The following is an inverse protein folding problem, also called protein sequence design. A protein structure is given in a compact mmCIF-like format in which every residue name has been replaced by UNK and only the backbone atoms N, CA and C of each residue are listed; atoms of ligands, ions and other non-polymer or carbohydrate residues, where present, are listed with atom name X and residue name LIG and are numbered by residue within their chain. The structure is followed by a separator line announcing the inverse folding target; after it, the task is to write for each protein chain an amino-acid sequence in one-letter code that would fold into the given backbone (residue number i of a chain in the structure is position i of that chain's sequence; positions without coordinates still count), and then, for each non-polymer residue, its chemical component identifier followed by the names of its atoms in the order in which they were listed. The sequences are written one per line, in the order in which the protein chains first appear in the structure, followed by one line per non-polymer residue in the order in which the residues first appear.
data_IF_110725262729
#
_entry.id   IF_110725262729
#
_cell.length_a   1.000
_cell.length_b   1.000
_cell.length_c   1.000
_cell.angle_alpha   90.00
_cell.angle_beta   90.00
_cell.angle_gamma   90.00
#
_symmetry.space_group_name_H-M   'P 1'
#
loop_
_entity.id
_entity.type
_entity.pdbx_description
1 polymer ?
#
# COMPACT_ATOMS: atom_id res chain seq x y z
N UNK A 1 -69.63 2.81 -3.29
CA UNK A 1 -68.64 3.78 -2.45
C UNK A 1 -68.61 3.45 -0.75
N UNK A 2 -67.55 4.14 -0.41
CA UNK A 2 -66.87 3.78 0.41
C UNK A 2 -65.39 3.19 0.26
N UNK A 3 -64.80 3.72 -0.44
CA UNK A 3 -63.33 4.57 0.05
C UNK A 3 -62.87 3.80 0.56
N UNK A 4 -61.14 3.74 0.33
CA UNK A 4 -60.19 4.37 0.75
C UNK A 4 -59.36 3.92 1.82
N UNK A 5 -58.36 3.12 1.30
CA UNK A 5 -57.48 2.93 2.13
C UNK A 5 -55.86 2.71 1.05
N UNK A 6 -55.92 3.76 0.09
CA UNK A 6 -54.37 3.82 -0.46
C UNK A 6 -53.84 4.31 0.24
N UNK A 7 -52.78 3.29 1.32
CA UNK A 7 -51.59 3.47 1.66
C UNK A 7 -50.53 1.97 1.32
N UNK A 8 -50.56 1.64 0.17
CA UNK A 8 -49.58 0.60 -0.32
C UNK A 8 -48.56 1.61 -0.41
N UNK A 9 -47.70 1.75 0.58
CA UNK A 9 -46.19 1.43 0.96
C UNK A 9 -45.40 0.30 0.01
N UNK A 10 -45.42 0.47 -0.82
CA UNK A 10 -44.90 -0.83 -1.37
C UNK A 10 -43.51 -1.71 -0.78
N UNK A 11 -44.36 -2.71 0.47
CA UNK A 11 -43.36 -3.36 1.23
C UNK A 11 -43.14 -4.54 -0.03
N UNK A 12 -41.91 -4.00 -0.57
CA UNK A 12 -40.97 -5.09 -0.73
C UNK A 12 -40.58 -5.81 0.16
N UNK A 13 -41.79 -7.40 0.04
CA UNK A 13 -41.10 -8.69 0.19
C UNK A 13 -39.87 -9.19 0.42
N UNK A 14 -39.30 -9.25 1.87
CA UNK A 14 -37.93 -9.53 2.70
C UNK A 14 -37.56 -10.59 1.49
N UNK A 15 -38.59 -11.68 1.41
CA UNK A 15 -37.85 -13.03 0.61
C UNK A 15 -37.56 -12.54 -0.84
N UNK A 16 -38.51 -12.12 -1.35
CA UNK A 16 -38.04 -11.29 -3.07
C UNK A 16 -37.05 -10.48 -2.68
N UNK A 17 -36.45 -9.88 -1.90
CA UNK A 17 -35.85 -9.07 -1.98
C UNK A 17 -34.26 -9.87 -1.81
N UNK A 18 -33.97 -10.83 -0.80
CA UNK A 18 -33.04 -11.58 -0.81
C UNK A 18 -32.86 -12.45 -2.27
N UNK A 19 -33.91 -13.28 -2.87
CA UNK A 19 -33.59 -14.36 -3.62
C UNK A 19 -33.20 -13.08 -5.17
N UNK A 20 -33.69 -12.13 -4.84
CA UNK A 20 -33.34 -11.03 -6.39
C UNK A 20 -31.83 -11.08 -6.28
N UNK A 21 -31.39 -10.54 -4.71
CA UNK A 21 -29.97 -10.20 -4.58
C UNK A 21 -28.70 -11.69 -5.02
N UNK A 22 -29.42 -12.63 -4.76
CA UNK A 22 -28.52 -14.17 -5.12
C UNK A 22 -29.23 -14.67 -6.68
N UNK A 23 -29.91 -13.87 -7.36
CA UNK A 23 -29.74 -13.78 -8.57
C UNK A 23 -29.05 -14.25 -9.89
N UNK A 24 -28.87 -14.92 -10.52
CA UNK A 24 -27.59 -15.26 -11.54
C UNK A 24 -27.56 -14.64 -12.40
N UNK A 25 -28.35 -13.50 -12.90
CA UNK A 25 -28.48 -12.76 -13.69
C UNK A 25 -28.08 -11.36 -13.19
N UNK A 26 -26.84 -10.71 -13.37
CA UNK A 26 -26.50 -9.36 -12.98
C UNK A 26 -27.05 -8.42 -12.86
N UNK A 27 -28.36 -8.12 -14.05
CA UNK A 27 -29.30 -7.24 -14.06
C UNK A 27 -30.12 -6.64 -13.38
N UNK A 28 -30.63 -8.09 -12.45
CA UNK A 28 -31.37 -8.62 -12.00
C UNK A 28 -31.30 -7.93 -9.97
N UNK A 29 -29.94 -8.31 -10.22
CA UNK A 29 -29.44 -7.80 -8.73
C UNK A 29 -29.10 -6.66 -8.80
N UNK A 30 -28.41 -6.13 -10.02
CA UNK A 30 -28.56 -4.45 -9.98
C UNK A 30 -29.63 -3.51 -9.77
N UNK A 31 -30.56 -4.16 -10.21
CA UNK A 31 -32.06 -3.90 -10.58
C UNK A 31 -32.53 -3.80 -9.45
N UNK A 32 -32.53 -4.40 -8.42
CA UNK A 32 -32.76 -4.63 -6.78
C UNK A 32 -32.71 -4.16 -5.84
N UNK A 33 -31.03 -4.07 -6.56
CA UNK A 33 -29.92 -2.84 -5.51
C UNK A 33 -30.49 -1.43 -5.76
N UNK A 34 -31.12 -0.94 -6.84
CA UNK A 34 -31.18 0.66 -7.26
C UNK A 34 -32.63 0.21 -6.45
N UNK A 35 -33.55 -0.45 -6.53
CA UNK A 35 -34.64 -0.46 -5.95
C UNK A 35 -34.94 -0.22 -4.27
N UNK A 36 -33.64 -1.01 -3.81
CA UNK A 36 -33.62 -0.94 -2.16
C UNK A 36 -33.20 0.68 -1.85
N UNK A 37 -32.50 1.35 -2.69
CA UNK A 37 -31.83 2.65 -2.41
C UNK A 37 -33.22 3.72 -2.99
N UNK A 38 -33.65 3.30 -4.07
CA UNK A 38 -34.73 4.31 -3.79
C UNK A 38 -35.67 4.09 -2.70
N UNK A 39 -35.93 3.08 -2.40
CA UNK A 39 -36.91 2.80 -0.85
C UNK A 39 -36.51 3.21 0.61
N UNK A 40 -35.32 3.60 0.01
CA UNK A 40 -34.57 4.34 1.58
C UNK A 40 -34.65 4.13 2.81
N UNK A 41 -34.82 2.19 2.59
CA UNK A 41 -35.17 0.97 3.58
C UNK A 41 -33.70 1.14 4.62
N UNK A 42 -32.80 1.41 3.99
CA UNK A 42 -31.24 1.60 4.81
C UNK A 42 -30.80 3.13 5.57
N UNK A 43 -31.56 4.13 5.54
CA UNK A 43 -31.66 5.26 6.14
C UNK A 43 -31.93 5.44 7.68
N UNK A 44 -32.81 4.59 7.74
CA UNK A 44 -33.68 4.29 9.52
C UNK A 44 -32.79 3.13 9.79
N UNK A 45 -32.32 3.81 11.23
CA UNK A 45 -31.19 3.01 11.92
C UNK A 45 -32.08 1.67 12.92
N UNK A 46 -33.46 2.28 12.81
CA UNK A 46 -34.44 1.34 13.56
C UNK A 46 -34.70 -0.20 12.83
N UNK A 47 -35.11 0.24 11.65
CA UNK A 47 -35.68 -0.82 10.88
C UNK A 47 -34.13 -1.64 10.55
N UNK A 48 -33.35 -1.35 10.88
CA UNK A 48 -31.97 -1.90 10.44
C UNK A 48 -31.80 -3.22 11.44
N UNK A 49 -32.24 -3.05 12.60
CA UNK A 49 -32.22 -3.62 14.25
C UNK A 49 -32.98 -5.00 14.15
N UNK A 50 -34.42 -5.41 13.48
CA UNK A 50 -35.16 -6.46 13.87
C UNK A 50 -35.03 -7.21 13.69
N UNK A 51 -35.09 -7.17 12.20
CA UNK A 51 -35.45 -8.20 11.14
C UNK A 51 -34.60 -8.55 9.39
N UNK A 52 -33.55 -7.47 9.95
CA UNK A 52 -32.75 -7.70 8.23
C UNK A 52 -31.75 -8.21 7.77
N UNK A 53 -31.32 -8.76 8.89
CA UNK A 53 -29.68 -9.16 9.03
C UNK A 53 -29.37 -9.94 7.98
N UNK A 54 -29.87 -10.99 7.13
CA UNK A 54 -29.87 -11.49 5.81
C UNK A 54 -30.22 -11.14 5.01
N UNK A 55 -30.82 -9.77 4.71
CA UNK A 55 -31.02 -8.74 4.11
C UNK A 55 -29.62 -7.78 3.88
N UNK A 56 -29.12 -7.72 4.65
CA UNK A 56 -27.83 -6.53 5.24
C UNK A 56 -26.89 -7.66 4.45
N UNK A 57 -26.18 -9.01 4.70
CA UNK A 57 -25.34 -9.81 4.52
C UNK A 57 -25.54 -9.75 3.47
N UNK A 58 -26.79 -10.25 2.43
CA UNK A 58 -26.90 -10.34 1.61
C UNK A 58 -26.32 -9.30 0.50
N UNK A 59 -27.09 -8.01 0.78
CA UNK A 59 -26.39 -6.69 0.15
C UNK A 59 -25.17 -6.15 0.42
N UNK A 60 -24.51 -6.82 1.60
CA UNK A 60 -22.86 -6.71 1.80
C UNK A 60 -22.21 -7.72 0.34
N UNK A 61 -22.62 -8.50 0.38
CA UNK A 61 -21.75 -10.08 -0.84
C UNK A 61 -21.66 -9.21 -1.57
N UNK A 62 -22.73 -8.34 -2.49
CA UNK A 62 -22.93 -7.50 -3.60
C UNK A 62 -21.60 -6.99 -3.79
N UNK A 63 -21.14 -6.29 -2.60
CA UNK A 63 -19.48 -5.85 -3.30
C UNK A 63 -18.64 -6.78 -3.19
N UNK A 64 -18.89 -8.40 -3.27
CA UNK A 64 -17.99 -9.43 -4.04
C UNK A 64 -17.82 -9.80 -5.11
N UNK A 65 -18.85 -9.08 -5.80
CA UNK A 65 -19.91 -9.79 -7.45
C UNK A 65 -18.52 -9.23 -8.33
N UNK A 66 -18.41 -10.30 -8.90
CA UNK A 66 -18.30 -10.68 -10.37
C UNK A 66 -18.33 -9.54 -11.20
N UNK A 67 -19.92 -8.71 -11.31
CA UNK A 67 -19.49 -7.75 -12.60
C UNK A 67 -19.60 -6.61 -11.96
N UNK A 68 -18.88 -5.75 -12.05
CA UNK A 68 -18.42 -4.25 -11.76
C UNK A 68 -19.80 -3.69 -11.50
N UNK A 69 -20.95 -3.88 -12.34
CA UNK A 69 -22.35 -2.91 -12.24
C UNK A 69 -23.18 -3.23 -11.32
N UNK A 70 -22.79 -4.33 -11.04
CA UNK A 70 -23.48 -4.52 -9.48
C UNK A 70 -22.69 -4.06 -8.05
N UNK A 71 -21.26 -4.44 -8.05
CA UNK A 71 -20.50 -3.97 -6.91
C UNK A 71 -21.03 -2.15 -7.07
N UNK A 72 -20.44 -1.46 -8.60
CA UNK A 72 -20.77 0.23 -8.06
C UNK A 72 -22.51 0.08 -8.39
N UNK A 73 -23.55 -0.71 -8.39
CA UNK A 73 -24.58 -0.49 -7.64
C UNK A 73 -24.96 -0.57 -5.98
N UNK A 74 -24.20 -1.61 -5.65
CA UNK A 74 -23.82 -1.48 -3.81
C UNK A 74 -23.43 -0.58 -4.05
N UNK A 75 -21.91 0.04 -3.99
CA UNK A 75 -21.23 1.45 -3.59
C UNK A 75 -22.10 2.56 -4.14
N UNK A 76 -23.25 2.46 -4.69
CA UNK A 76 -24.73 3.73 -4.62
C UNK A 76 -25.79 3.61 -3.84
N UNK A 77 -25.69 2.44 -2.97
CA UNK A 77 -26.64 2.33 -2.42
C UNK A 77 -26.54 3.13 -0.59
N UNK A 78 -27.56 3.97 -0.81
CA UNK A 78 -27.71 4.70 0.41
C UNK A 78 -28.05 4.50 1.70
N UNK A 79 -27.17 4.42 2.90
CA UNK A 79 -26.95 4.40 3.87
C UNK A 79 -26.25 2.87 4.31
N UNK A 80 -25.32 2.33 3.15
CA UNK A 80 -24.67 1.47 2.89
C UNK A 80 -23.70 1.24 4.73
N UNK A 81 -23.22 2.65 5.28
CA UNK A 81 -22.20 2.43 6.05
C UNK A 81 -23.32 2.13 7.78
N UNK A 82 -24.76 2.18 7.54
CA UNK A 82 -25.25 1.09 8.54
C UNK A 82 -25.84 -0.15 7.83
N UNK A 83 -25.24 -0.57 7.38
CA UNK A 83 -25.27 -2.62 6.51
C UNK A 83 -24.27 -3.15 7.59
N UNK A 84 -24.60 -3.63 8.40
CA UNK A 84 -23.66 -4.57 9.52
C UNK A 84 -22.56 -4.10 10.33
N UNK A 85 -21.41 -4.26 10.86
CA UNK A 85 -20.04 -3.58 11.83
C UNK A 85 -19.44 -2.85 10.70
N UNK A 86 -19.24 -2.16 11.49
CA UNK A 86 -17.84 -1.18 10.26
C UNK A 86 -16.66 -1.80 10.18
N UNK A 87 -16.04 -2.84 11.10
CA UNK A 87 -14.87 -3.63 10.69
C UNK A 87 -15.16 -4.50 9.30
N UNK A 88 -16.75 -5.12 9.39
CA UNK A 88 -16.86 -5.79 7.99
C UNK A 88 -17.02 -5.00 7.13
N UNK A 89 -17.14 -3.68 6.79
CA UNK A 89 -17.61 -2.95 6.05
C UNK A 89 -16.14 -2.13 5.24
N UNK A 90 -15.46 -1.99 6.00
CA UNK A 90 -13.85 -1.74 5.82
C UNK A 90 -13.02 -2.55 4.84
N UNK A 91 -13.10 -3.84 5.63
CA UNK A 91 -12.34 -5.05 5.06
C UNK A 91 -13.35 -5.06 3.33
N UNK A 92 -14.71 -5.42 3.51
CA UNK A 92 -15.05 -5.21 1.84
C UNK A 92 -15.11 -4.45 0.89
N UNK A 93 -14.65 -3.27 1.35
CA UNK A 93 -14.52 -2.18 0.72
C UNK A 93 -13.08 -2.01 0.29
N UNK A 94 -11.38 -2.58 1.11
CA UNK A 94 -10.54 -2.82 0.92
C UNK A 94 -10.05 -4.19 -0.11
N UNK A 95 -11.39 -5.22 -0.05
CA UNK A 95 -11.10 -6.20 -0.98
C UNK A 95 -11.31 -5.30 -2.76
N UNK A 96 -12.36 -4.82 -2.45
CA UNK A 96 -13.11 -4.03 -3.46
C UNK A 96 -11.88 -3.27 -4.16
N UNK A 97 -11.49 -2.71 -3.46
CA UNK A 97 -10.47 -1.63 -4.30
C UNK A 97 -9.01 -2.64 -4.53
N UNK A 98 -8.62 -3.46 -3.81
CA UNK A 98 -7.37 -4.18 -4.34
C UNK A 98 -7.81 -5.27 -5.74
N UNK A 99 -9.14 -5.69 -5.56
CA UNK A 99 -9.50 -6.33 -6.82
C UNK A 99 -9.40 -5.23 -8.06
N UNK A 100 -9.56 -3.90 -7.86
CA UNK A 100 -9.99 -3.02 -9.02
C UNK A 100 -8.76 -2.53 -9.37
N UNK A 101 -7.52 -2.36 -8.39
CA UNK A 101 -5.67 -2.28 -8.25
C UNK A 101 -5.33 -3.16 -9.32
N UNK A 102 -5.70 -4.80 -9.01
CA UNK A 102 -5.22 -5.97 -9.59
C UNK A 102 -5.75 -5.92 -10.95
N UNK A 103 -7.22 -5.63 -11.23
CA UNK A 103 -7.33 -5.81 -12.61
C UNK A 103 -6.56 -4.90 -13.52
N UNK A 104 -6.41 -3.51 -12.92
CA UNK A 104 -6.16 -2.63 -13.62
C UNK A 104 -4.68 -2.46 -14.18
N UNK A 105 -3.74 -3.15 -13.25
CA UNK A 105 -2.59 -3.67 -13.12
C UNK A 105 -2.42 -4.85 -14.19
N UNK A 106 -3.19 -5.28 -14.26
CA UNK A 106 -3.58 -6.73 -15.23
C UNK A 106 -3.30 -6.20 -17.14
N UNK A 107 -3.64 -4.67 -17.08
CA UNK A 107 -3.96 -4.30 -18.21
C UNK A 107 -4.69 -5.14 -19.42
N UNK A 108 -5.41 -5.29 -18.51
CA UNK A 108 -7.22 -5.73 -19.14
C UNK A 108 -8.04 -4.64 -19.61
N UNK A 109 -8.11 -4.76 -20.94
CA UNK A 109 -9.09 -3.46 -21.56
C UNK A 109 -10.11 -4.08 -21.30
N UNK A 110 -10.75 -4.68 -20.89
CA UNK A 110 -12.44 -4.17 -20.91
C UNK A 110 -12.69 -3.80 -19.36
N UNK A 111 -13.40 -2.55 -19.39
CA UNK A 111 -14.05 -2.15 -18.43
C UNK A 111 -12.82 -1.51 -17.76
N UNK A 112 -11.89 -0.72 -18.44
CA UNK A 112 -11.26 -0.21 -17.51
C UNK A 112 -11.75 0.91 -16.81
N UNK A 113 -12.70 1.86 -17.73
CA UNK A 113 -13.10 3.19 -16.62
C UNK A 113 -14.02 2.96 -15.69
N UNK A 114 -14.94 1.60 -15.91
CA UNK A 114 -15.66 1.46 -14.80
C UNK A 114 -15.00 1.02 -13.54
N UNK A 115 -13.94 0.06 -13.80
CA UNK A 115 -12.84 -0.68 -13.13
C UNK A 115 -12.70 0.87 -11.97
N UNK A 116 -11.69 1.69 -12.33
CA UNK A 116 -11.55 3.35 -12.05
C UNK A 116 -12.70 3.58 -11.18
N UNK A 117 -14.05 4.25 -11.65
CA UNK A 117 -15.10 4.77 -11.36
C UNK A 117 -15.36 3.40 -10.17
N UNK A 118 -15.80 2.57 -9.83
CA UNK A 118 -15.91 1.70 -8.66
C UNK A 118 -14.25 1.51 -7.53
N UNK A 119 -13.36 1.65 -8.26
CA UNK A 119 -12.45 1.69 -7.03
C UNK A 119 -12.20 3.56 -6.57
N UNK A 120 -12.72 4.29 -7.41
CA UNK A 120 -12.53 6.05 -7.24
C UNK A 120 -14.24 5.84 -5.95
N UNK A 121 -14.96 5.12 -6.23
CA UNK A 121 -16.33 5.33 -5.27
C UNK A 121 -16.27 4.56 -4.39
N UNK A 122 -15.59 3.61 -3.77
CA UNK A 122 -15.48 2.45 -2.55
C UNK A 122 -14.36 3.54 -1.84
N UNK A 123 -12.84 3.73 -2.24
CA UNK A 123 -12.46 4.88 -1.74
C UNK A 123 -13.31 6.12 -1.06
N UNK A 124 -13.80 6.96 -1.89
CA UNK A 124 -15.07 8.14 -1.27
C UNK A 124 -15.84 7.05 -0.46
N UNK A 125 -16.17 6.77 -0.23
CA UNK A 125 -17.14 5.59 0.68
C UNK A 125 -16.24 5.36 1.32
N UNK A 126 -15.06 4.66 2.23
CA UNK A 126 -13.85 4.61 3.07
C UNK A 126 -14.25 5.49 3.80
N UNK A 127 -13.03 6.72 3.01
CA UNK A 127 -13.18 8.23 3.37
C UNK A 127 -14.00 8.57 4.67
N UNK A 128 -15.37 8.99 3.73
CA UNK A 128 -16.87 9.71 4.20
C UNK A 128 -17.49 8.83 5.35
N UNK A 129 -17.33 7.62 5.58
CA UNK A 129 -18.08 6.79 6.70
C UNK A 129 -17.01 6.57 7.54
N UNK A 130 -15.93 6.98 7.78
CA UNK A 130 -14.62 6.31 8.35
C UNK A 130 -13.73 7.42 9.17
N UNK A 131 -13.60 8.38 8.31
CA UNK A 131 -12.55 9.71 8.66
C UNK A 131 -12.52 9.62 10.00
N UNK A 132 -13.50 10.49 10.44
CA UNK A 132 -13.98 10.78 11.80
C UNK A 132 -13.53 9.69 13.04
N UNK A 133 -13.62 8.58 12.48
CA UNK A 133 -13.21 7.08 13.36
C UNK A 133 -11.44 6.58 13.52
N UNK A 134 -10.90 7.19 14.44
CA UNK A 134 -9.63 7.39 14.74
C UNK A 134 -9.22 5.95 14.78
N UNK A 135 -10.04 4.69 15.30
CA UNK A 135 -9.76 3.45 15.25
C UNK A 135 -9.89 2.34 13.42
N UNK A 136 -10.21 3.70 12.46
CA UNK A 136 -10.49 3.25 11.04
C UNK A 136 -8.96 3.94 9.97
N UNK A 137 -8.70 5.30 10.63
CA UNK A 137 -8.26 5.88 10.48
C UNK A 137 -6.86 5.15 9.62
N UNK A 138 -6.00 4.30 10.25
CA UNK A 138 -4.96 3.45 9.70
C UNK A 138 -5.16 2.82 8.53
N UNK A 139 -6.62 2.25 8.64
CA UNK A 139 -6.83 1.12 7.59
C UNK A 139 -6.92 1.71 6.59
N UNK A 140 -7.88 2.91 6.40
CA UNK A 140 -7.69 4.16 5.38
C UNK A 140 -7.22 4.42 4.58
N UNK A 141 -5.76 4.72 5.46
CA UNK A 141 -4.28 5.06 5.21
C UNK A 141 -3.65 4.06 4.21
N UNK A 142 -3.80 2.88 4.86
CA UNK A 142 -3.37 1.56 3.85
C UNK A 142 -4.53 1.27 2.64
N UNK A 143 -5.40 1.89 2.87
CA UNK A 143 -6.19 1.50 1.55
C UNK A 143 -5.94 2.55 0.44
N UNK A 144 -5.06 3.26 0.87
CA UNK A 144 -4.95 5.03 -0.10
C UNK A 144 -3.31 4.70 -0.55
N UNK A 145 -2.54 4.43 -0.11
CA UNK A 145 -0.95 4.15 0.80
C UNK A 145 -0.16 3.87 -0.50
N UNK A 146 -0.66 2.75 -1.46
CA UNK A 146 -0.50 1.65 -2.78
C UNK A 146 -0.45 2.79 -4.29
N UNK A 147 -1.77 3.56 -3.97
CA UNK A 147 -2.48 4.74 -4.48
C UNK A 147 -1.65 5.45 -4.87
N UNK A 148 -0.55 5.94 -3.86
CA UNK A 148 0.45 7.27 -4.18
C UNK A 148 1.26 6.96 -4.87
N UNK A 149 1.64 5.81 -5.44
CA UNK A 149 3.00 5.51 -6.15
C UNK A 149 2.24 5.48 -7.76
N UNK A 150 2.26 6.25 -8.94
CA UNK A 150 1.62 6.46 -9.68
C UNK A 150 2.45 5.76 -11.30
N UNK A 151 1.38 4.63 -11.51
CA UNK A 151 1.40 3.61 -12.39
C UNK A 151 1.41 4.04 -14.19
N UNK A 152 1.47 3.75 -15.14
CA UNK A 152 0.55 4.01 -15.98
C UNK A 152 -0.90 3.46 -16.39
N UNK A 153 -0.90 2.12 -15.45
CA UNK A 153 -1.98 1.47 -15.76
C UNK A 153 -2.82 2.03 -14.90
N UNK A 154 -2.77 2.56 -13.99
CA UNK A 154 -3.63 3.37 -12.87
C UNK A 154 -3.34 4.49 -12.69
N UNK A 155 -2.89 5.79 -13.34
CA UNK A 155 -2.62 6.97 -13.05
C UNK A 155 -3.96 7.78 -13.12
N UNK A 156 -4.80 7.34 -13.77
CA UNK A 156 -6.00 7.99 -13.69
C UNK A 156 -6.89 7.81 -11.93
N UNK A 157 -6.77 6.25 -11.53
CA UNK A 157 -6.98 5.99 -10.27
C UNK A 157 -6.09 6.84 -9.17
N UNK A 158 -4.45 6.68 -9.42
CA UNK A 158 -3.24 7.18 -8.77
C UNK A 158 -3.94 8.96 -8.34
N UNK A 159 -4.15 9.70 -9.45
CA UNK A 159 -4.48 11.23 -9.41
C UNK A 159 -5.81 11.24 -8.59
N UNK A 160 -6.91 10.76 -8.41
CA UNK A 160 -7.94 10.71 -8.22
C UNK A 160 -7.34 10.72 -6.32
N UNK A 161 -6.87 9.58 -6.49
CA UNK A 161 -6.29 8.88 -4.37
C UNK A 161 -5.58 10.22 -4.30
N UNK A 162 -4.63 11.13 -4.99
CA UNK A 162 -3.61 12.31 -4.55
C UNK A 162 -4.67 13.46 -4.05
N UNK A 163 -6.25 13.57 -5.16
CA UNK A 163 -6.73 14.46 -4.85
C UNK A 163 -7.78 14.48 -3.75
N UNK A 164 -7.98 12.75 -3.38
CA UNK A 164 -8.67 12.43 -2.30
C UNK A 164 -8.12 12.48 -0.66
N UNK A 165 -6.74 12.91 -1.07
CA UNK A 165 -5.87 13.24 0.42
C UNK A 165 -6.34 14.59 1.22
N UNK A 166 -6.80 15.25 0.40
CA UNK A 166 -7.15 16.86 0.66
C UNK A 166 -8.49 16.43 2.20
N UNK A 167 -8.96 15.57 2.14
CA UNK A 167 -9.89 15.15 3.23
C UNK A 167 -9.82 14.47 4.18
N UNK A 168 -8.58 14.11 4.18
CA UNK A 168 -7.96 12.82 5.02
C UNK A 168 -6.41 12.68 5.88
N UNK A 169 -6.48 13.05 7.19
CA UNK A 169 -5.88 13.81 7.87
C UNK A 169 -5.22 12.78 8.23
N UNK A 170 -4.02 12.42 8.00
CA UNK A 170 -2.91 11.69 8.12
C UNK A 170 -1.43 11.79 8.09
N UNK A 171 -0.32 11.59 9.22
CA UNK A 171 0.47 12.40 9.75
C UNK A 171 1.45 12.23 8.51
N UNK A 172 1.62 11.09 7.83
CA UNK A 172 2.18 11.15 7.09
C UNK A 172 2.21 11.40 5.56
N UNK A 173 0.53 11.73 5.37
CA UNK A 173 0.63 12.02 4.17
C UNK A 173 0.26 13.80 3.84
N UNK A 174 0.80 14.37 5.00
CA UNK A 174 1.04 16.06 4.91
C UNK A 174 2.07 16.12 3.68
N UNK A 175 1.21 17.59 3.04
CA UNK A 175 1.60 18.04 2.14
C UNK A 175 2.37 17.19 1.39
N UNK A 176 1.53 15.89 0.87
CA UNK A 176 1.61 14.93 -0.57
C UNK A 176 0.22 15.00 -1.23
N UNK A 177 -0.99 15.75 -0.59
CA UNK A 177 -2.27 15.84 -1.56
C UNK A 177 -2.04 17.27 -2.26
N UNK A 178 -2.67 16.69 -3.53
CA UNK A 178 -3.15 17.81 -5.18
C UNK A 178 -4.26 18.30 -5.18
N UNK A 179 -4.17 19.51 -5.36
CA UNK A 179 -5.56 20.49 -5.79
C UNK A 179 -6.26 19.69 -6.38
N UNK A 180 -7.09 20.33 -7.08
CA UNK A 180 -8.73 19.93 -8.20
C UNK A 180 -7.57 20.47 -8.95
N UNK A 181 -7.34 21.46 -9.04
CA UNK A 181 -6.67 22.31 -10.24
C UNK A 181 -5.47 22.30 -10.56
N UNK A 182 -4.31 21.44 -10.11
CA UNK A 182 -2.95 20.81 -10.37
C UNK A 182 -3.10 19.55 -10.97
N UNK A 183 -4.59 18.98 -10.55
CA UNK A 183 -4.66 17.35 -11.37
C UNK A 183 -4.57 17.69 -12.98
N UNK A 184 -5.05 18.83 -13.40
CA UNK A 184 -4.90 19.27 -14.72
C UNK A 184 -3.57 19.10 -15.44
N UNK A 185 -2.82 20.09 -14.49
CA UNK A 185 -1.23 19.98 -14.32
C UNK A 185 -0.67 18.76 -14.72
N UNK A 186 -1.11 18.01 -13.72
CA UNK A 186 -0.59 16.88 -13.48
C UNK A 186 -0.74 15.72 -14.35
N UNK A 187 -1.85 15.62 -15.12
CA UNK A 187 -2.10 15.08 -16.44
C UNK A 187 -1.02 15.41 -17.46
N UNK A 188 -0.92 16.69 -17.46
CA UNK A 188 0.30 16.96 -18.82
C UNK A 188 1.87 17.20 -18.13
N UNK A 189 1.83 16.62 -17.16
CA UNK A 189 3.23 16.21 -16.00
C UNK A 189 3.84 15.15 -16.24
N UNK A 190 4.80 14.69 -16.57
CA UNK A 190 5.61 13.37 -16.44
C UNK A 190 5.28 12.74 -14.90
N UNK A 191 4.78 11.27 -15.46
CA UNK A 191 4.18 9.93 -14.38
C UNK A 191 6.06 10.10 -13.21
N UNK A 192 6.90 10.65 -13.20
CA UNK A 192 8.62 10.02 -12.81
C UNK A 192 8.10 11.87 -12.07
N UNK A 193 8.03 12.98 -12.62
CA UNK A 193 7.83 14.08 -11.58
C UNK A 193 7.02 14.12 -10.29
N UNK A 194 5.87 13.73 -10.82
CA UNK A 194 4.48 12.77 -9.90
C UNK A 194 5.64 12.34 -8.68
N UNK A 195 5.43 11.03 -9.20
CA UNK A 195 5.73 10.42 -7.97
C UNK A 195 6.81 11.02 -7.08
N UNK A 196 8.46 11.57 -7.84
CA UNK A 196 9.48 12.13 -7.14
C UNK A 196 8.96 12.97 -6.38
N UNK A 197 8.13 14.30 -6.16
CA UNK A 197 7.10 15.04 -5.51
C UNK A 197 6.75 14.08 -4.36
N UNK A 198 5.90 13.07 -4.60
CA UNK A 198 4.96 12.28 -3.83
C UNK A 198 5.74 11.56 -2.94
N UNK A 199 7.26 10.97 -3.28
CA UNK A 199 8.18 10.17 -2.62
C UNK A 199 9.21 11.19 -1.59
N UNK A 200 9.15 12.45 -2.02
CA UNK A 200 9.97 13.87 -1.32
C UNK A 200 8.98 14.14 -0.02
N UNK A 201 7.88 13.97 -0.17
CA UNK A 201 7.09 14.46 0.42
C UNK A 201 6.82 13.51 1.77
N UNK A 202 6.35 11.91 1.46
CA UNK A 202 6.41 10.89 2.17
C UNK A 202 7.65 10.58 3.26
N UNK A 203 8.85 10.60 2.30
CA UNK A 203 9.89 10.57 2.89
C UNK A 203 10.62 11.67 4.16
N UNK A 204 9.72 12.77 3.64
CA UNK A 204 10.49 13.98 4.86
C UNK A 204 9.39 13.42 6.04
N UNK A 205 8.20 13.30 5.90
CA UNK A 205 7.34 12.85 6.50
C UNK A 205 7.52 11.77 7.77
N UNK A 206 8.01 10.47 6.82
CA UNK A 206 8.55 9.95 7.27
C UNK A 206 9.31 9.53 8.30
N UNK A 207 10.16 10.51 8.01
CA UNK A 207 11.50 10.32 8.79
C UNK A 207 10.99 11.52 10.32
N UNK A 208 9.83 11.78 10.97
CA UNK A 208 9.11 12.76 11.77
C UNK A 208 9.15 11.30 12.85
N UNK A 209 8.56 9.97 12.28
CA UNK A 209 8.23 8.76 13.46
C UNK A 209 8.73 7.78 12.76
N UNK A 210 9.85 7.23 12.48
CA UNK A 210 9.93 6.62 11.55
C UNK A 210 9.87 4.54 12.30
N UNK A 211 9.78 4.52 13.58
CA UNK A 211 9.41 3.18 14.04
C UNK A 211 8.09 3.13 14.02
N UNK A 212 7.12 4.11 14.54
CA UNK A 212 5.73 4.10 14.10
C UNK A 212 4.95 3.91 12.81
N UNK A 213 5.50 4.10 12.30
CA UNK A 213 5.23 4.35 10.51
C UNK A 213 5.98 3.14 9.65
N UNK A 214 7.06 2.11 10.28
CA UNK A 214 7.75 1.04 10.40
C UNK A 214 6.43 -0.05 10.30
N UNK A 215 6.03 0.03 12.39
CA UNK A 215 5.23 -1.22 12.33
C UNK A 215 3.62 -0.84 11.76
N UNK A 216 3.10 0.28 11.09
CA UNK A 216 1.88 0.75 10.61
C UNK A 216 2.40 0.09 9.43
N UNK A 217 3.26 0.22 8.32
CA UNK A 217 3.45 -0.46 7.51
C UNK A 217 3.06 -1.94 7.44
N UNK A 218 3.87 -2.43 8.11
CA UNK A 218 4.28 -4.01 8.35
C UNK A 218 2.80 -4.50 8.42
N UNK A 219 1.93 -3.90 9.74
CA UNK A 219 0.85 -4.45 9.96
C UNK A 219 -0.45 -4.16 9.32
N UNK A 220 -0.54 -3.27 8.14
CA UNK A 220 -1.29 -2.70 7.57
C UNK A 220 -1.34 -2.31 6.03
N UNK A 221 -0.20 -2.35 5.53
CA UNK A 221 0.09 -2.52 3.94
C UNK A 221 1.26 -3.47 3.25
N UNK A 222 2.11 -4.01 4.13
CA UNK A 222 2.96 -5.48 3.64
C UNK A 222 2.21 -6.57 2.84
N UNK A 223 1.41 -6.96 2.54
CA UNK A 223 0.33 -7.88 1.30
C UNK A 223 0.57 -7.37 0.21
N UNK A 224 1.06 -6.34 -0.86
CA UNK A 224 0.47 -5.85 -1.75
C UNK A 224 2.18 -5.22 -2.32
N UNK A 225 2.73 -5.83 -3.41
CA UNK A 225 3.70 -5.05 -4.23
C UNK A 225 4.27 -3.87 -4.36
N UNK A 226 2.70 -3.30 -4.39
CA UNK A 226 2.93 -1.47 -4.75
C UNK A 226 3.25 -0.91 -3.87
N UNK A 227 3.03 -1.67 -2.49
CA UNK A 227 2.58 -0.93 -1.29
C UNK A 227 4.53 -1.03 -1.17
N UNK A 228 4.81 -2.33 -0.82
CA UNK A 228 6.47 -2.60 -0.99
C UNK A 228 7.10 -2.10 -1.42
N UNK A 229 7.03 -1.82 -3.20
CA UNK A 229 7.71 -0.97 -4.13
C UNK A 229 7.74 0.59 -3.32
N UNK A 230 6.40 1.22 -3.15
CA UNK A 230 6.59 2.37 -2.63
C UNK A 230 7.25 2.53 -1.03
N UNK A 231 7.24 2.14 0.02
CA UNK A 231 7.92 2.14 0.89
C UNK A 231 9.22 1.81 0.71
N UNK A 232 9.99 1.31 0.12
CA UNK A 232 11.13 0.95 -0.96
C UNK A 232 11.93 2.40 -0.84
N UNK A 233 11.11 3.03 -2.00
CA UNK A 233 11.14 4.08 -2.62
C UNK A 233 11.43 5.25 -1.39
N UNK A 234 10.03 5.30 -0.59
CA UNK A 234 10.38 6.50 0.66
C UNK A 234 11.55 5.88 1.78
N UNK A 235 11.92 4.84 2.05
CA UNK A 235 13.11 4.37 2.67
C UNK A 235 14.63 4.93 1.92
N UNK A 236 14.54 4.47 0.83
CA UNK A 236 15.88 5.16 -0.31
C UNK A 236 15.69 6.48 -0.09
N UNK A 237 14.53 7.21 -0.52
CA UNK A 237 14.60 8.51 0.02
C UNK A 237 15.06 9.18 0.92
N UNK A 238 14.19 8.95 2.34
CA UNK A 238 14.75 9.34 3.47
C UNK A 238 15.97 8.87 3.75
N UNK A 239 16.69 8.29 3.53
CA UNK A 239 18.15 7.42 4.01
C UNK A 239 19.38 8.48 2.74
N UNK A 240 18.78 9.06 1.82
CA UNK A 240 19.41 10.19 0.61
C UNK A 240 18.88 11.69 1.69
N UNK A 241 18.21 11.57 2.16
CA UNK A 241 17.95 12.91 3.01
C UNK A 241 18.85 13.12 4.13
N UNK A 242 18.97 11.68 4.73
CA UNK A 242 19.74 12.12 6.29
C UNK A 242 21.06 12.57 5.85
N UNK A 243 20.75 14.26 6.86
CA UNK A 243 21.98 15.08 6.74
C UNK A 243 22.85 14.68 7.73
N UNK A 244 22.13 14.61 9.39
CA UNK A 244 22.57 14.49 10.74
C UNK A 244 22.98 13.01 10.90
N UNK A 245 24.45 12.77 11.67
CA UNK A 245 24.76 11.64 12.21
C UNK A 245 24.06 11.72 13.72
N UNK A 246 23.36 10.96 14.54
CA UNK A 246 22.58 10.56 15.58
C UNK A 246 21.95 9.62 15.70
N UNK A 247 21.75 9.18 17.29
CA UNK A 247 20.88 8.36 17.74
C UNK A 247 19.71 7.66 16.88
N UNK A 248 19.51 8.62 16.11
CA UNK A 248 17.77 8.34 15.42
C UNK A 248 17.83 7.66 14.27
N UNK A 249 18.98 7.46 13.61
CA UNK A 249 19.88 6.53 12.55
C UNK A 249 19.70 5.03 13.23
N UNK A 250 20.39 5.10 14.24
CA UNK A 250 20.19 3.18 15.16
C UNK A 250 19.20 3.00 15.28
N UNK A 251 17.87 3.54 15.82
CA UNK A 251 16.51 3.14 15.62
C UNK A 251 16.25 3.10 14.77
N UNK A 252 16.20 3.80 13.87
CA UNK A 252 15.77 3.34 12.05
C UNK A 252 15.98 2.22 11.57
N UNK A 253 17.92 1.72 12.13
CA UNK A 253 18.44 0.74 11.51
C UNK A 253 17.81 -0.37 11.55
N UNK A 254 17.84 -0.55 13.26
CA UNK A 254 17.20 -1.64 14.10
C UNK A 254 15.53 -2.12 13.12
N UNK A 255 14.68 -1.23 13.11
CA UNK A 255 13.76 -1.17 13.06
C UNK A 255 13.15 -1.95 11.64
N UNK A 256 14.15 -1.14 10.65
CA UNK A 256 14.14 -1.59 8.91
C UNK A 256 14.97 -2.66 8.64
N UNK A 257 16.33 -2.70 9.21
CA UNK A 257 16.87 -3.89 8.84
C UNK A 257 16.35 -5.77 9.09
N UNK A 258 15.48 -5.81 9.71
CA UNK A 258 15.02 -7.17 9.80
C UNK A 258 13.54 -7.59 8.94
N UNK A 259 13.28 -6.52 8.59
CA UNK A 259 12.04 -6.27 7.73
C UNK A 259 12.66 -6.13 6.18
N UNK A 260 13.91 -5.44 5.67
CA UNK A 260 14.77 -5.73 3.88
C UNK A 260 14.96 -7.14 4.08
N UNK A 261 15.35 -7.80 5.33
CA UNK A 261 16.32 -8.90 5.81
C UNK A 261 15.54 -9.96 5.10
N UNK A 262 13.83 -9.90 6.26
CA UNK A 262 12.76 -10.83 5.78
C UNK A 262 12.25 -11.09 3.77
N UNK A 263 12.15 -9.36 3.75
CA UNK A 263 11.94 -9.46 2.30
C UNK A 263 12.68 -10.39 1.41
N UNK A 264 14.12 -9.75 1.03
CA UNK A 264 14.53 -10.27 0.70
C UNK A 264 15.17 -11.99 0.58
N UNK A 265 14.53 -12.52 1.73
CA UNK A 265 14.93 -13.61 1.60
C UNK A 265 13.94 -14.74 1.45
N UNK A 266 12.81 -13.62 1.48
CA UNK A 266 11.26 -14.58 0.84
C UNK A 266 11.48 -14.35 -0.43
N UNK A 267 12.10 -13.34 -1.10
CA UNK A 267 12.21 -13.35 -2.64
C UNK A 267 13.23 -14.41 -3.03
N UNK A 268 14.30 -15.29 -2.49
CA UNK A 268 15.35 -15.85 -2.58
C UNK A 268 14.23 -17.43 -2.94
N UNK A 269 13.33 -17.42 -1.44
CA UNK A 269 12.74 -18.96 -1.44
C UNK A 269 11.22 -18.86 -2.62
N UNK A 270 11.44 -18.07 -3.43
CA UNK A 270 10.02 -18.26 -4.41
C UNK A 270 10.86 -18.74 -5.25
N UNK A 271 12.19 -18.60 -5.60
CA UNK A 271 12.62 -19.86 -6.78
C UNK A 271 12.62 -19.26 -8.07
N UNK A 272 11.95 -18.12 -8.43
CA UNK A 272 11.62 -17.59 -9.90
C UNK A 272 12.62 -16.22 -10.09
N UNK A 273 13.56 -15.92 -9.00
CA UNK A 273 14.43 -14.44 -8.77
C UNK A 273 15.81 -14.70 -9.32
N UNK A 274 16.32 -14.26 -10.04
CA UNK A 274 17.27 -13.98 -10.64
C UNK A 274 18.38 -12.75 -10.56
N UNK A 275 18.87 -12.12 -9.47
CA UNK A 275 19.42 -10.76 -9.77
C UNK A 275 20.27 -10.36 -10.63
N UNK A 276 20.64 -11.04 -11.77
CA UNK A 276 21.27 -11.33 -12.25
C UNK A 276 21.94 -9.75 -13.27
N UNK A 277 21.00 -8.83 -13.18
CA UNK A 277 20.83 -7.44 -14.15
C UNK A 277 21.51 -6.43 -13.28
N UNK A 278 21.72 -6.72 -12.23
CA UNK A 278 22.43 -5.73 -11.14
C UNK A 278 23.39 -5.07 -11.43
N UNK A 279 23.46 -3.87 -11.67
CA UNK A 279 24.95 -3.31 -12.24
C UNK A 279 25.33 -2.20 -11.14
N UNK A 280 26.79 -2.33 -10.72
CA UNK A 280 27.13 -1.27 -9.48
C UNK A 280 26.82 0.10 -9.87
N UNK A 281 26.80 0.66 -10.79
CA UNK A 281 26.39 2.19 -11.07
C UNK A 281 25.33 2.28 -10.66
N UNK A 282 24.16 1.35 -10.52
CA UNK A 282 22.82 1.76 -9.30
C UNK A 282 23.18 1.67 -8.25
N UNK A 283 24.39 1.64 -7.28
CA UNK A 283 24.15 2.26 -6.25
C UNK A 283 24.73 3.73 -5.73
N UNK A 284 24.83 4.77 -7.14
CA UNK A 284 25.25 6.07 -7.13
C UNK A 284 23.26 6.55 -7.33
N UNK A 285 22.70 5.59 -7.70
CA UNK A 285 21.09 6.04 -8.38
C UNK A 285 20.36 6.68 -6.97
N UNK A 286 19.17 7.83 -7.58
CA UNK A 286 18.33 8.50 -6.54
C UNK A 286 16.97 7.42 -7.11
N UNK A 287 15.90 7.90 -6.47
CA UNK A 287 14.42 7.56 -6.81
C UNK A 287 14.00 7.14 -8.22
N UNK A 288 14.56 8.98 -8.71
CA UNK A 288 14.11 9.19 -10.08
C UNK A 288 14.82 8.06 -11.57
N UNK A 289 16.00 7.39 -11.28
CA UNK A 289 17.01 6.37 -11.92
C UNK A 289 16.41 5.45 -12.21
N UNK A 290 14.89 4.68 -10.63
CA UNK A 290 14.19 3.64 -11.33
C UNK A 290 12.78 3.87 -11.77
N UNK A 291 12.09 5.24 -12.04
CA UNK A 291 11.11 5.75 -12.87
C UNK A 291 11.10 4.90 -14.22
N UNK A 292 11.96 4.92 -14.68
CA UNK A 292 11.73 4.59 -16.42
C UNK A 292 11.53 2.81 -15.92
N UNK A 293 11.91 2.03 -14.83
CA UNK A 293 11.27 0.70 -14.44
C UNK A 293 10.23 0.14 -14.21
N UNK A 294 9.54 1.37 -13.93
CA UNK A 294 7.98 1.22 -13.73
C UNK A 294 7.21 1.03 -14.33
N UNK A 295 7.36 1.91 -15.96
CA UNK A 295 6.57 1.40 -16.73
C UNK A 295 6.46 0.02 -17.18
N UNK A 296 7.01 -0.80 -16.87
CA UNK A 296 7.41 -2.18 -18.08
C UNK A 296 7.47 -3.57 -16.60
N UNK A 297 8.10 -2.91 -15.51
CA UNK A 297 8.74 -4.06 -14.31
C UNK A 297 7.54 -4.91 -14.01
N UNK A 298 7.82 -6.48 -13.84
CA UNK A 298 7.31 -6.96 -12.56
C UNK A 298 7.65 -6.53 -11.40
N UNK A 299 7.16 -5.75 -10.18
CA UNK A 299 7.62 -4.73 -8.95
C UNK A 299 9.17 -6.02 -8.50
N UNK A 300 8.80 -7.68 -8.04
CA UNK A 300 9.41 -7.68 -7.34
C UNK A 300 11.02 -7.62 -7.58
N UNK A 301 11.31 -7.86 -9.10
CA UNK A 301 12.83 -7.22 -9.70
C UNK A 301 12.92 -5.99 -8.98
N UNK A 302 12.49 -5.23 -9.74
CA UNK A 302 12.52 -3.67 -8.78
C UNK A 302 12.58 -3.74 -7.16
N UNK A 303 11.93 -4.05 -6.44
CA UNK A 303 11.84 -4.03 -5.00
C UNK A 303 13.46 -5.02 -4.75
N UNK A 304 14.12 -5.94 -5.26
CA UNK A 304 15.37 -6.04 -5.20
C UNK A 304 16.45 -5.24 -5.65
N UNK A 305 15.92 -4.91 -6.86
CA UNK A 305 17.16 -3.69 -6.70
C UNK A 305 17.39 -2.76 -6.13
N UNK A 306 16.29 -1.71 -5.83
CA UNK A 306 15.68 -0.69 -5.02
C UNK A 306 16.34 -1.32 -3.31
N UNK A 307 16.52 -2.45 -3.05
CA UNK A 307 16.57 -2.79 -1.77
C UNK A 307 18.07 -3.15 -1.75
N UNK A 308 18.92 -3.88 -2.74
CA UNK A 308 20.37 -3.00 -2.75
C UNK A 308 21.05 -2.07 -2.46
N UNK A 309 20.13 -1.37 -2.92
CA UNK A 309 20.67 0.63 -2.95
C UNK A 309 20.28 1.28 -1.45
N UNK A 310 19.40 0.25 -1.12
CA UNK A 310 18.80 0.86 0.57
C UNK A 310 19.89 0.31 1.35
N UNK A 311 20.04 -1.39 0.85
CA UNK A 311 21.75 -1.50 1.77
C UNK A 311 22.74 -0.53 1.86
N UNK A 312 22.94 -0.23 0.40
CA UNK A 312 23.78 0.85 -0.05
C UNK A 312 24.10 1.95 0.87
N UNK A 313 22.61 2.55 1.13
CA UNK A 313 22.58 3.96 2.14
C UNK A 313 22.95 3.50 3.18
N UNK A 314 22.33 2.32 4.33
CA UNK A 314 22.41 1.79 5.21
C UNK A 314 23.97 1.99 5.90
N UNK A 315 24.76 1.16 4.91
CA UNK A 315 26.06 1.05 5.05
C UNK A 315 26.92 2.30 5.17
N UNK A 316 26.55 3.38 4.31
CA UNK A 316 27.55 4.41 3.59
C UNK A 316 26.99 5.52 4.46
N UNK A 317 25.83 5.46 5.31
CA UNK A 317 25.44 6.13 6.54
C UNK A 317 26.10 5.31 7.86
N UNK A 318 26.24 4.21 8.37
CA UNK A 318 27.23 3.79 9.18
C UNK A 318 28.17 4.23 8.75
N UNK A 319 29.02 4.07 8.06
CA UNK A 319 30.59 4.21 8.31
C UNK A 319 30.99 6.03 7.87
N UNK A 320 29.76 6.57 7.40
CA UNK A 320 30.46 7.58 7.53
C UNK A 320 30.49 8.64 9.02
N UNK A 321 29.19 8.00 9.69
CA UNK A 321 28.99 8.18 11.56
C UNK A 321 30.69 7.88 12.31
N UNK A 322 31.28 7.07 11.99
CA UNK A 322 32.66 6.73 12.34
C UNK A 322 33.77 7.92 12.70
N UNK A 323 33.66 9.04 11.41
CA UNK A 323 34.25 10.28 11.60
C UNK A 323 34.74 11.13 12.36
N UNK A 324 33.22 10.88 13.39
CA UNK A 324 32.80 11.80 14.45
C UNK A 324 33.02 11.37 15.98
N UNK A 325 34.09 10.11 16.34
CA UNK A 325 34.19 9.45 17.44
C UNK A 325 33.16 9.19 18.27
N UNK A 326 31.97 8.88 17.80
CA UNK A 326 30.49 8.16 18.11
C UNK A 326 31.38 6.37 17.58
N UNK A 327 31.58 5.29 18.16
CA UNK A 327 31.95 4.07 18.25
C UNK A 327 31.10 3.58 17.29
N UNK A 328 31.08 2.95 16.27
CA UNK A 328 30.22 2.13 15.60
C UNK A 328 29.19 0.90 16.07
N UNK A 329 28.22 0.74 15.86
CA UNK A 329 27.59 -0.43 16.52
C UNK A 329 28.36 -1.15 16.07
N UNK A 330 29.63 -2.18 16.41
CA UNK A 330 30.22 -2.97 15.59
C UNK A 330 29.08 -4.64 15.72
N UNK A 331 28.08 -4.43 16.14
CA UNK A 331 27.25 -5.48 15.82
C UNK A 331 25.95 -5.57 14.74
N UNK A 332 25.73 -4.02 14.33
CA UNK A 332 25.20 -3.97 12.98
C UNK A 332 25.88 -3.95 11.31
N UNK A 333 27.14 -3.49 11.66
CA UNK A 333 28.63 -4.04 10.79
C UNK A 333 28.29 -5.46 10.33
N UNK A 334 28.35 -5.98 11.71
CA UNK A 334 28.60 -7.88 11.21
C UNK A 334 27.38 -8.65 11.39
N UNK A 335 26.17 -7.62 11.53
CA UNK A 335 24.81 -8.65 10.91
C UNK A 335 24.55 -8.03 9.21
N UNK A 336 25.01 -7.21 8.97
CA UNK A 336 25.15 -6.87 7.39
C UNK A 336 26.26 -7.81 6.93
N UNK A 337 27.36 -7.91 7.22
CA UNK A 337 28.59 -8.15 6.79
C UNK A 337 27.76 -9.72 6.53
N UNK A 338 27.74 -10.36 7.52
CA UNK A 338 27.58 -11.77 7.93
C UNK A 338 25.99 -12.36 6.80
N UNK A 339 24.95 -10.99 6.52
CA UNK A 339 23.69 -10.98 6.12
C UNK A 339 24.06 -11.36 4.62
N UNK A 340 25.13 -10.23 3.95
CA UNK A 340 25.57 -9.82 2.35
C UNK A 340 26.31 -11.00 2.18
N UNK A 341 27.33 -11.96 2.88
CA UNK A 341 27.97 -12.64 2.52
C UNK A 341 27.30 -14.42 2.67
N UNK A 342 25.98 -14.81 2.98
CA UNK A 342 24.94 -15.81 3.52
C UNK A 342 23.79 -15.75 2.56
N UNK A 343 23.94 -14.73 1.84
CA UNK A 343 22.89 -13.97 1.12
C UNK A 343 23.20 -14.72 -0.14
N UNK A 344 21.66 -15.93 -0.86
CA UNK A 344 21.76 -16.13 -2.22
C UNK A 344 22.05 -15.44 -3.68
N UNK A 345 21.83 -13.43 -3.12
CA UNK A 345 22.06 -12.71 -4.25
C UNK A 345 23.56 -12.35 -3.48
N UNK A 346 24.72 -12.97 -2.72
CA UNK A 346 25.62 -12.55 -2.51
C UNK A 346 26.76 -11.50 -3.76
N UNK A 347 26.80 -11.55 -5.24
CA UNK A 347 26.86 -11.17 -6.31
C UNK A 347 26.88 -10.19 -6.17
N UNK A 348 25.20 -9.25 -6.02
CA UNK A 348 24.82 -7.87 -6.36
C UNK A 348 25.09 -7.43 -5.02
N UNK A 349 25.89 -8.08 -3.53
CA UNK A 349 26.38 -7.45 -2.63
C UNK A 349 28.16 -7.40 -2.71
N UNK A 350 28.71 -7.51 -3.60
CA UNK A 350 29.93 -8.02 -4.20
C UNK A 350 31.09 -6.10 -3.34
N UNK A 351 29.95 -5.13 -4.39
CA UNK A 351 30.27 -3.40 -3.75
C UNK A 351 30.25 -3.54 -2.52
N UNK A 352 29.01 -3.96 -1.77
CA UNK A 352 28.78 -3.83 -0.17
C UNK A 352 30.29 -4.67 0.75
N UNK A 353 29.94 -5.78 0.08
CA UNK A 353 30.75 -6.62 1.19
C UNK A 353 32.40 -5.71 0.70
N UNK A 354 33.02 -5.88 -0.28
CA UNK A 354 34.10 -4.79 -0.61
C UNK A 354 34.52 -3.16 0.10
N UNK A 355 33.32 -2.53 0.43
CA UNK A 355 33.13 -1.59 1.00
C UNK A 355 33.13 -1.60 2.98
N UNK A 356 32.27 -2.62 2.78
CA UNK A 356 32.75 -3.17 4.24
C UNK A 356 34.17 -3.70 5.16
N UNK A 357 34.78 -4.55 4.29
CA UNK A 357 36.07 -4.83 4.10
C UNK A 357 37.07 -3.44 3.80
N UNK A 358 36.97 -2.89 3.16
CA UNK A 358 37.88 -1.78 3.02
C UNK A 358 37.74 -0.82 4.36
N UNK A 359 36.46 -0.53 5.00
CA UNK A 359 36.20 0.82 5.81
C UNK A 359 36.50 0.55 7.03
N UNK A 360 36.82 -1.46 7.42
CA UNK A 360 36.18 -1.85 9.12
C UNK A 360 37.73 -1.47 9.23
N UNK A 361 37.72 -1.01 10.43
CA UNK A 361 39.04 -0.62 11.25
C UNK A 361 39.60 -1.46 11.74
N UNK A 362 38.44 -2.39 11.96
CA UNK A 362 38.53 -3.66 13.03
C UNK A 362 39.08 -4.95 12.60
N UNK A 363 40.10 -5.54 13.42
CA UNK A 363 40.76 -6.63 12.66
C UNK A 363 39.87 -7.56 11.98
N UNK A 364 40.27 -8.05 10.82
CA UNK A 364 39.81 -8.96 10.16
C UNK A 364 39.31 -10.19 10.79
N UNK A 365 39.74 -10.59 12.31
CA UNK A 365 39.33 -12.06 12.73
C UNK A 365 37.81 -11.38 13.61
N UNK A 366 37.87 -10.02 14.07
CA UNK A 366 36.39 -9.52 14.96
C UNK A 366 35.48 -9.53 14.27
N UNK A 367 35.67 -8.97 12.23
CA UNK A 367 34.53 -9.06 11.54
C UNK A 367 33.79 -11.08 11.29
N UNK A 368 34.79 -11.22 11.34
CA UNK A 368 34.70 -12.73 10.96
C UNK A 368 34.59 -14.14 11.86
N UNK A 369 34.85 -13.27 13.14
CA UNK A 369 34.20 -14.06 14.30
C UNK A 369 32.74 -14.86 14.62
N UNK A 370 31.75 -13.69 14.02
CA UNK A 370 30.49 -14.46 14.05
C UNK A 370 30.23 -15.27 12.78
N UNK A 371 30.75 -14.91 11.65
CA UNK A 371 30.13 -15.94 10.61
C UNK A 371 30.57 -17.27 11.07
N UNK A 372 31.72 -17.43 12.01
CA UNK A 372 32.04 -18.90 11.99
C UNK A 372 31.22 -19.74 13.65
N UNK A 373 30.59 -18.51 13.88
CA UNK A 373 29.82 -19.18 14.80
C UNK A 373 28.25 -19.36 14.58
N UNK A 374 27.50 -18.81 13.94
CA UNK A 374 26.37 -18.76 13.06
C UNK A 374 25.90 -19.47 11.74
N UNK A 375 26.87 -19.27 11.30
CA UNK A 375 27.05 -20.68 10.68
C UNK A 375 26.80 -22.23 11.30
N UNK A 376 26.04 -23.01 11.30
CA UNK A 376 26.00 -24.20 11.95
C UNK A 376 27.14 -25.14 11.74
N UNK A 377 27.91 -25.43 13.05
CA UNK A 377 28.55 -26.47 13.07
C UNK A 377 28.37 -27.68 12.90
N UNK A 378 28.42 -28.54 11.61
CA UNK A 378 27.56 -29.87 11.61
C UNK A 378 27.46 -30.56 12.79
#
# INVERSE_FOLDING_TARGET
MLDGNLDSSSDISESKVWFALYHPKADVRRTTLRDINSSGILKNKAFVSEGLVDIQEAILRQLDDKDLTVVQATLNVDGLQNVLGASKLIETLQTVLRRCVGKLLSGSTDNVSLTGEVAVTCLKKAISYFHDHSDYLKNIAAMIFPLLLAMPQTQGLNLKALVLLNKFNWPLYQNVAVSSSEETTLILGSLSSINLKVINNLASNFMAHPEDNIVWFVERCNDSELSKTLFFFVLLQSLLLVKSKGDGFSALFKSVFPILKAELESLVNAGDFLLDEFNSEMLDWDCSSFFDHLLYANLRPLNAKVMVCIFWRLISALMSAESSGNRLDDSMIKDLFVFFASSKFKHAFREHLHFLAAQCSVSPSRLLSKFFTDEGVP
#
